data_IF_216040029772
#
_entry.id   IF_216040029772
#
_cell.length_a   1.000
_cell.length_b   1.000
_cell.length_c   1.000
_cell.angle_alpha   90.00
_cell.angle_beta   90.00
_cell.angle_gamma   90.00
#
_symmetry.space_group_name_H-M   'P 1'
#
loop_
_entity.id
_entity.type
_entity.pdbx_description
1 polymer ?
#
# COMPACT_ATOMS: atom_id res chain seq x y z
N UNK A 1 -57.45 -32.06 3.73
CA UNK A 1 -57.28 -31.13 2.99
C UNK A 1 -56.41 -30.55 2.90
N UNK A 2 -54.67 -29.94 2.70
CA UNK A 2 -54.39 -29.37 1.48
C UNK A 2 -54.17 -28.47 1.49
N UNK A 3 -53.34 -27.19 0.74
CA UNK A 3 -52.23 -27.68 0.68
C UNK A 3 -51.33 -26.07 0.25
N UNK A 4 -49.99 -26.15 0.32
CA UNK A 4 -49.31 -24.99 0.66
C UNK A 4 -49.07 -24.25 -1.08
N UNK A 5 -48.48 -22.91 -0.99
CA UNK A 5 -47.90 -22.04 -2.49
C UNK A 5 -47.25 -21.02 -1.60
N UNK A 6 -46.19 -20.47 -1.52
CA UNK A 6 -44.47 -20.06 -2.42
C UNK A 6 -45.59 -18.91 -2.89
N UNK A 7 -44.56 -18.12 -2.81
CA UNK A 7 -43.80 -16.67 -4.22
C UNK A 7 -43.18 -16.09 -2.97
N UNK A 8 -41.68 -16.02 -2.98
CA UNK A 8 -40.88 -16.08 -4.11
C UNK A 8 -40.75 -14.30 -4.66
N UNK A 9 -40.72 -13.34 -4.18
CA UNK A 9 -40.35 -11.89 -4.81
C UNK A 9 -38.97 -11.50 -4.74
N UNK A 10 -38.37 -12.11 -5.35
CA UNK A 10 -37.15 -11.79 -6.27
C UNK A 10 -36.42 -10.34 -6.62
N UNK A 11 -34.98 -10.83 -6.18
CA UNK A 11 -33.82 -9.78 -6.53
C UNK A 11 -34.54 -9.43 -7.85
N UNK A 12 -34.41 -7.86 -8.24
CA UNK A 12 -34.70 -7.27 -9.26
C UNK A 12 -32.76 -7.32 -9.62
N UNK A 13 -32.66 -8.51 -10.37
CA UNK A 13 -31.26 -8.40 -11.89
C UNK A 13 -31.88 -6.83 -12.42
N UNK A 14 -31.49 -5.86 -12.92
CA UNK A 14 -31.06 -5.18 -13.58
C UNK A 14 -30.23 -5.04 -14.43
N UNK A 15 -30.97 -5.87 -15.37
CA UNK A 15 -30.24 -6.18 -16.81
C UNK A 15 -30.38 -4.85 -17.81
N UNK A 16 -29.09 -4.63 -18.22
CA UNK A 16 -28.60 -3.74 -19.31
C UNK A 16 -28.76 -4.43 -20.47
N UNK A 17 -29.21 -3.42 -21.75
CA UNK A 17 -29.84 -3.68 -23.23
C UNK A 17 -29.02 -4.70 -23.52
N UNK A 18 -27.80 -5.09 -23.38
CA UNK A 18 -26.41 -5.71 -23.65
C UNK A 18 -26.37 -7.19 -22.85
N UNK A 19 -27.31 -7.27 -22.15
CA UNK A 19 -26.83 -8.82 -21.17
C UNK A 19 -25.36 -8.81 -20.16
N UNK A 20 -24.71 -7.36 -19.99
CA UNK A 20 -23.83 -7.46 -19.53
C UNK A 20 -23.97 -7.47 -17.61
N UNK A 21 -24.19 -8.79 -17.44
CA UNK A 21 -24.03 -8.43 -15.83
C UNK A 21 -23.49 -7.51 -15.26
N UNK A 22 -23.46 -5.89 -14.98
CA UNK A 22 -22.70 -5.19 -14.77
C UNK A 22 -22.42 -5.63 -13.07
N UNK A 23 -21.19 -6.38 -12.66
CA UNK A 23 -20.68 -6.65 -11.36
C UNK A 23 -20.70 -5.18 -10.18
N UNK A 24 -21.39 -4.88 -9.57
CA UNK A 24 -21.40 -4.72 -8.23
C UNK A 24 -20.35 -4.17 -7.96
N UNK A 25 -20.02 -3.18 -8.15
CA UNK A 25 -18.82 -2.03 -7.43
C UNK A 25 -17.62 -2.82 -7.94
N UNK A 26 -16.97 -2.58 -8.66
CA UNK A 26 -15.22 -3.23 -9.19
C UNK A 26 -14.71 -2.26 -8.20
N UNK A 27 -14.38 -2.09 -7.11
CA UNK A 27 -13.80 -1.72 -6.38
C UNK A 27 -12.03 -2.18 -6.10
N UNK A 28 -11.16 -1.60 -6.56
CA UNK A 28 -9.78 -2.14 -6.05
C UNK A 28 -9.17 -1.10 -5.46
N UNK A 29 -7.91 -2.37 -4.37
CA UNK A 29 -7.42 -1.43 -3.69
C UNK A 29 -6.49 -0.71 -4.59
N UNK A 30 -5.94 0.57 -3.98
CA UNK A 30 -5.23 1.33 -4.39
C UNK A 30 -4.43 2.44 -3.31
N UNK A 31 -3.13 2.89 -3.94
CA UNK A 31 -2.50 3.58 -3.22
C UNK A 31 -2.25 5.10 -3.76
N UNK A 32 -2.87 5.55 -2.43
CA UNK A 32 -2.79 7.16 -3.00
C UNK A 32 -1.86 7.80 -2.70
N UNK A 33 -0.81 8.28 -3.02
CA UNK A 33 0.48 8.73 -2.37
C UNK A 33 0.06 10.85 -2.65
N UNK A 34 0.29 11.32 -1.60
CA UNK A 34 -0.21 12.77 -1.39
C UNK A 34 1.11 13.29 -0.52
N UNK A 35 0.78 14.65 -0.60
CA UNK A 35 1.97 15.67 0.40
C UNK A 35 1.24 15.69 1.96
N UNK A 36 2.11 15.41 2.17
CA UNK A 36 1.63 15.34 4.08
C UNK A 36 1.39 16.69 4.51
N UNK A 37 1.92 18.13 3.71
CA UNK A 37 1.20 19.72 3.44
C UNK A 37 0.01 19.61 3.89
N UNK A 38 -0.73 18.75 3.24
CA UNK A 38 -2.57 18.74 3.19
C UNK A 38 -3.47 18.36 4.26
N UNK A 39 -2.81 17.42 4.83
CA UNK A 39 -3.23 16.26 5.78
C UNK A 39 -3.60 16.78 7.14
N UNK A 40 -4.72 17.09 7.84
CA UNK A 40 -5.42 17.34 9.23
C UNK A 40 -5.31 16.03 10.23
N UNK A 41 -5.14 14.94 9.49
CA UNK A 41 -4.65 13.59 10.42
C UNK A 41 -3.26 13.17 10.92
N UNK A 42 -3.26 12.36 11.92
CA UNK A 42 -2.46 12.36 12.51
C UNK A 42 -1.41 11.45 11.83
N UNK A 43 -0.16 11.86 11.54
CA UNK A 43 1.00 11.40 10.29
C UNK A 43 1.91 10.25 11.30
N UNK A 44 1.93 10.27 12.33
CA UNK A 44 2.77 9.51 13.44
C UNK A 44 2.54 7.52 13.17
N UNK A 45 3.29 7.16 12.46
CA UNK A 45 3.06 5.34 12.33
C UNK A 45 2.84 5.18 10.67
N UNK A 46 2.45 6.73 10.38
CA UNK A 46 2.16 6.50 8.05
C UNK A 46 3.09 6.20 7.84
N UNK A 47 3.36 5.21 6.34
CA UNK A 47 4.06 5.10 5.66
C UNK A 47 4.68 6.71 4.57
N UNK A 48 5.79 6.90 4.56
CA UNK A 48 6.47 7.92 3.79
C UNK A 48 7.55 7.88 2.59
N UNK A 49 7.46 8.92 1.85
CA UNK A 49 8.19 8.86 0.96
C UNK A 49 8.90 10.52 1.01
N UNK A 50 9.80 10.40 0.98
CA UNK A 50 11.13 11.75 0.87
C UNK A 50 11.48 11.79 -0.60
N UNK A 51 10.94 13.36 -0.98
CA UNK A 51 12.00 13.67 -2.39
C UNK A 51 13.16 14.27 -1.78
N UNK A 52 14.00 13.70 -2.11
CA UNK A 52 15.73 13.68 -2.01
C UNK A 52 16.48 14.45 -3.10
N UNK A 53 16.76 15.90 -2.20
CA UNK A 53 17.47 16.98 -3.29
C UNK A 53 18.70 16.70 -2.55
N UNK A 54 19.75 16.96 -3.56
CA UNK A 54 21.18 16.90 -3.15
C UNK A 54 21.83 18.26 -4.18
N UNK A 55 22.71 19.30 -3.18
CA UNK A 55 23.19 19.86 -4.25
C UNK A 55 24.87 19.87 -4.03
N UNK A 56 25.37 20.73 -4.91
CA UNK A 56 26.80 20.91 -4.95
C UNK A 56 26.99 21.84 -3.69
N UNK A 57 28.25 22.18 -3.24
CA UNK A 57 28.93 23.46 -2.19
C UNK A 57 28.18 24.55 -2.94
N UNK A 58 28.51 24.78 -4.18
CA UNK A 58 28.14 25.76 -5.13
C UNK A 58 26.33 26.24 -5.49
N UNK A 59 26.15 25.17 -4.84
CA UNK A 59 24.65 25.33 -5.14
C UNK A 59 23.80 24.65 -6.53
N UNK A 60 24.81 23.73 -7.18
CA UNK A 60 24.54 23.31 -8.15
C UNK A 60 23.52 22.13 -8.02
N UNK A 61 22.62 21.73 -8.45
CA UNK A 61 22.09 20.19 -8.52
C UNK A 61 22.87 19.33 -8.97
N UNK A 62 22.87 18.23 -7.56
CA UNK A 62 23.94 16.78 -7.69
C UNK A 62 22.58 15.83 -8.74
N UNK A 63 21.65 15.61 -7.92
CA UNK A 63 20.69 14.71 -7.73
C UNK A 63 19.32 14.55 -7.12
N UNK A 64 18.88 14.21 -7.80
CA UNK A 64 16.93 14.09 -7.01
C UNK A 64 16.69 12.03 -7.41
N UNK A 65 16.08 11.91 -6.44
CA UNK A 65 15.60 10.80 -5.80
C UNK A 65 14.10 10.77 -4.83
N UNK A 66 13.71 9.37 -5.03
CA UNK A 66 12.97 9.18 -4.06
C UNK A 66 13.81 8.19 -3.27
N UNK A 67 13.18 8.68 -1.61
CA UNK A 67 13.61 7.70 -0.59
C UNK A 67 12.29 7.12 -0.08
N UNK A 68 11.99 5.98 -0.72
CA UNK A 68 10.60 5.02 0.16
C UNK A 68 11.00 4.21 1.30
N UNK A 69 10.07 3.82 1.44
CA UNK A 69 10.44 2.62 2.39
C UNK A 69 10.36 3.42 3.80
N UNK A 70 9.36 4.50 4.55
CA UNK A 70 9.79 5.44 5.62
C UNK A 70 8.71 5.35 6.39
N UNK A 71 8.67 5.23 7.46
CA UNK A 71 7.44 5.77 8.64
C UNK A 71 7.98 6.92 9.67
N UNK A 72 6.90 7.99 9.45
CA UNK A 72 7.04 8.85 10.33
C UNK A 72 6.60 8.58 11.56
N UNK A 73 7.75 8.93 12.04
CA UNK A 73 7.64 8.55 13.85
C UNK A 73 7.66 9.81 14.54
N UNK A 74 6.88 10.86 14.43
CA UNK A 74 6.84 11.44 15.30
C UNK A 74 5.62 12.57 14.82
N UNK A 75 4.90 13.28 15.43
CA UNK A 75 4.29 14.66 15.25
C UNK A 75 5.01 15.48 14.80
N UNK A 76 4.09 16.51 14.22
CA UNK A 76 5.09 17.63 13.44
C UNK A 76 5.39 18.27 14.54
N UNK A 77 6.55 18.86 14.21
CA UNK A 77 7.87 19.73 14.88
C UNK A 77 7.81 21.28 14.52
N UNK A 78 7.69 22.02 15.01
CA UNK A 78 7.60 24.01 14.27
C UNK A 78 8.90 24.43 13.89
N UNK A 79 10.01 23.75 14.99
CA UNK A 79 10.95 23.95 14.48
C UNK A 79 12.34 22.65 14.86
N UNK A 80 12.88 22.50 13.64
CA UNK A 80 14.16 21.35 14.01
C UNK A 80 14.96 22.16 13.51
N UNK A 81 16.47 22.04 13.93
CA UNK A 81 17.61 22.34 13.43
C UNK A 81 18.06 22.24 12.20
N UNK A 82 17.93 22.80 11.29
CA UNK A 82 18.40 22.42 10.04
C UNK A 82 17.31 22.09 9.23
N UNK A 83 16.46 22.53 9.54
CA UNK A 83 15.18 22.53 8.92
C UNK A 83 13.97 24.09 9.02
N UNK A 84 14.00 24.55 7.59
CA UNK A 84 13.64 25.93 7.56
C UNK A 84 12.09 25.86 7.57
N UNK A 85 11.32 24.61 7.91
CA UNK A 85 10.02 24.97 7.56
C UNK A 85 9.58 23.94 9.00
N UNK A 86 7.95 23.71 9.31
CA UNK A 86 7.47 22.69 9.98
C UNK A 86 8.16 21.50 9.80
N UNK A 87 8.39 20.70 10.55
CA UNK A 87 9.61 19.10 9.70
C UNK A 87 8.50 18.16 10.68
N UNK A 88 9.02 16.55 10.61
CA UNK A 88 8.55 15.35 11.04
C UNK A 88 9.78 14.74 10.99
N UNK A 89 9.91 13.76 12.19
CA UNK A 89 10.89 12.94 12.04
C UNK A 89 10.37 11.39 11.31
N UNK A 90 11.47 11.20 10.28
CA UNK A 90 11.12 9.99 9.65
C UNK A 90 12.14 8.73 9.53
N UNK A 91 12.15 7.45 9.45
CA UNK A 91 13.04 6.39 10.13
C UNK A 91 12.47 5.34 8.70
N UNK A 92 13.51 4.21 8.50
CA UNK A 92 13.44 3.13 7.58
C UNK A 92 12.24 2.40 8.21
N UNK A 93 11.32 1.85 7.32
CA UNK A 93 10.05 1.01 8.14
C UNK A 93 10.87 -0.82 8.75
N UNK A 94 12.04 -1.07 8.00
CA UNK A 94 12.46 -2.25 8.94
C UNK A 94 13.21 -1.82 10.24
N UNK A 95 13.80 -0.53 10.26
CA UNK A 95 14.04 0.05 12.22
C UNK A 95 12.65 0.29 12.83
N UNK A 96 11.67 0.54 12.30
CA UNK A 96 10.62 0.98 13.16
C UNK A 96 9.95 0.10 13.31
N UNK A 97 10.41 -1.31 12.96
CA UNK A 97 9.55 -2.73 13.68
C UNK A 97 10.28 -3.61 14.15
N UNK A 98 11.84 -2.93 14.28
CA UNK A 98 13.22 -4.45 14.73
C UNK A 98 12.95 -3.63 16.62
N UNK A 99 13.35 -2.49 16.53
CA UNK A 99 13.60 -2.41 18.00
C UNK A 99 13.68 -0.50 17.80
N UNK A 100 13.19 0.18 18.80
CA UNK A 100 12.81 1.81 19.21
C UNK A 100 13.84 2.15 19.51
N UNK A 101 14.76 1.73 19.76
CA UNK A 101 16.17 2.00 19.92
C UNK A 101 17.26 2.52 18.97
N UNK A 102 16.51 2.17 18.00
CA UNK A 102 17.43 2.90 16.52
C UNK A 102 17.43 4.30 16.32
N UNK A 103 18.78 4.92 16.55
CA UNK A 103 18.56 6.62 16.30
C UNK A 103 18.47 7.18 15.11
N UNK A 104 18.83 6.15 13.89
CA UNK A 104 19.38 6.31 12.77
C UNK A 104 17.17 6.78 11.93
N UNK A 105 16.76 8.52 12.63
CA UNK A 105 15.93 9.19 12.23
C UNK A 105 16.90 10.48 11.89
N UNK A 106 15.71 10.85 10.95
CA UNK A 106 16.69 12.17 10.29
C UNK A 106 14.81 12.84 10.16
N UNK A 107 15.03 14.51 10.82
CA UNK A 107 14.07 15.29 10.36
C UNK A 107 13.73 15.86 8.78
N UNK A 108 12.47 15.84 8.41
CA UNK A 108 12.45 16.19 7.06
C UNK A 108 10.70 17.15 6.79
N UNK A 109 11.54 18.62 6.18
CA UNK A 109 10.51 19.27 6.19
C UNK A 109 9.42 18.77 5.49
N UNK A 110 7.65 19.31 6.53
CA UNK A 110 6.43 18.83 5.69
C UNK A 110 6.33 19.05 4.54
N UNK A 111 6.92 19.81 3.70
CA UNK A 111 6.31 20.04 2.09
C UNK A 111 7.14 18.96 1.50
N UNK A 112 8.22 18.19 2.27
CA UNK A 112 9.16 17.39 1.15
C UNK A 112 8.41 15.97 1.55
N UNK A 113 7.66 16.25 2.30
CA UNK A 113 7.20 14.32 2.85
C UNK A 113 5.81 14.14 2.03
N UNK A 114 5.95 13.04 1.37
CA UNK A 114 4.41 12.14 0.55
C UNK A 114 4.32 11.10 1.40
N UNK A 115 2.82 10.92 2.18
CA UNK A 115 2.47 9.95 2.87
C UNK A 115 1.83 8.89 1.80
N UNK A 116 2.03 7.75 2.08
CA UNK A 116 0.89 6.26 1.42
C UNK A 116 -0.12 6.80 2.31
N UNK A 117 -1.07 6.20 1.01
CA UNK A 117 -2.88 5.91 1.93
C UNK A 117 -3.57 4.97 1.04
N UNK A 118 -3.92 3.58 1.82
CA UNK A 118 -4.77 2.94 0.94
C UNK A 118 -6.07 3.14 0.56
N UNK A 119 -6.00 3.84 -0.22
CA UNK A 119 -7.83 3.97 -1.07
C UNK A 119 -8.92 2.62 -1.81
N UNK A 120 -9.90 2.66 -1.81
CA UNK A 120 -10.47 1.84 -3.06
C UNK A 120 -10.67 2.46 -3.78
N UNK A 121 -10.17 2.70 -5.33
CA UNK A 121 -10.65 2.98 -6.12
C UNK A 121 -11.40 2.15 -7.35
N UNK A 122 -11.84 2.76 -8.31
CA UNK A 122 -12.69 2.07 -9.47
C UNK A 122 -11.63 2.23 -10.74
N UNK A 123 -11.66 1.02 -11.50
CA UNK A 123 -10.42 0.26 -12.36
C UNK A 123 -10.21 2.02 -13.26
N UNK A 124 -9.52 2.97 -13.28
CA UNK A 124 -8.91 3.91 -14.74
C UNK A 124 -9.18 3.23 -15.56
N UNK A 125 -9.77 3.50 -16.77
CA UNK A 125 -10.27 3.34 -17.98
C UNK A 125 -8.41 3.21 -18.55
N UNK A 126 -8.25 2.34 -19.03
CA UNK A 126 -6.95 2.10 -19.54
C UNK A 126 -7.13 3.07 -20.78
N UNK A 127 -6.22 3.99 -20.87
CA UNK A 127 -5.99 4.96 -21.77
C UNK A 127 -4.59 4.04 -22.96
N UNK A 128 -5.29 3.77 -23.87
CA UNK A 128 -3.97 2.27 -24.93
C UNK A 128 -3.16 3.38 -25.58
N UNK A 129 -2.91 4.63 -25.11
CA UNK A 129 -2.13 5.77 -25.73
C UNK A 129 -1.20 5.82 -24.46
N UNK A 130 -1.74 5.77 -23.55
CA UNK A 130 -0.40 6.16 -21.83
C UNK A 130 0.46 5.30 -21.74
N UNK A 131 1.67 5.94 -22.24
CA UNK A 131 2.92 5.32 -21.78
C UNK A 131 3.51 5.65 -20.73
N UNK A 132 3.50 4.92 -19.87
CA UNK A 132 3.28 4.90 -18.13
C UNK A 132 4.59 5.53 -17.66
N UNK A 133 5.64 5.25 -18.10
CA UNK A 133 7.34 5.36 -17.86
C UNK A 133 7.30 6.91 -18.63
N UNK A 134 7.05 7.82 -19.38
CA UNK A 134 6.78 8.65 -19.50
C UNK A 134 5.88 10.08 -19.13
N UNK A 135 4.55 9.22 -18.66
CA UNK A 135 4.13 9.79 -18.17
C UNK A 135 4.47 10.41 -16.43
N UNK A 136 5.47 9.33 -16.06
CA UNK A 136 6.12 9.30 -14.97
C UNK A 136 7.37 10.38 -14.83
N UNK A 137 7.92 10.42 -15.97
CA UNK A 137 9.36 11.61 -16.11
C UNK A 137 8.57 13.49 -16.26
N UNK A 138 7.42 13.28 -16.93
CA UNK A 138 6.66 14.34 -16.95
C UNK A 138 5.66 14.90 -15.60
N UNK A 139 5.71 14.16 -14.79
CA UNK A 139 4.05 14.03 -14.25
C UNK A 139 5.14 15.51 -12.78
N UNK A 140 4.62 16.51 -12.42
CA UNK A 140 4.89 17.38 -11.41
C UNK A 140 5.51 16.27 -10.28
N UNK A 141 5.45 16.69 -9.32
CA UNK A 141 6.25 15.40 -8.10
C UNK A 141 5.18 15.82 -7.19
N UNK A 142 4.78 17.47 -7.32
CA UNK A 142 3.22 18.09 -6.14
C UNK A 142 2.52 17.22 -6.44
N UNK A 143 2.15 16.86 -7.33
CA UNK A 143 0.83 16.16 -7.84
C UNK A 143 0.18 14.44 -7.11
N UNK A 144 -0.81 14.37 -6.49
CA UNK A 144 -1.18 13.32 -6.05
C UNK A 144 -1.17 12.56 -6.99
N UNK A 145 -0.39 11.13 -6.44
CA UNK A 145 -0.23 9.71 -7.40
C UNK A 145 -1.33 8.70 -6.66
N UNK A 146 -2.12 8.16 -7.81
CA UNK A 146 -3.05 7.01 -7.09
C UNK A 146 -2.20 5.68 -8.38
N UNK A 147 -2.04 4.69 -7.88
CA UNK A 147 -0.85 3.58 -8.08
C UNK A 147 -1.96 2.11 -7.94
N UNK A 148 -2.62 1.57 -8.89
CA UNK A 148 -3.01 0.04 -8.63
C UNK A 148 -2.57 -0.55 -8.19
N UNK A 149 -2.95 -1.25 -7.12
CA UNK A 149 -2.52 -2.62 -7.29
C UNK A 149 -2.81 -3.61 -7.84
N UNK A 150 -1.72 -4.62 -7.90
CA UNK A 150 -1.70 -5.84 -8.74
C UNK A 150 -2.28 -7.14 -8.13
N UNK A 151 -3.22 -7.75 -8.44
CA UNK A 151 -3.78 -9.07 -7.79
C UNK A 151 -2.35 -10.32 -7.97
N UNK A 152 -2.43 -10.44 -6.89
CA UNK A 152 -1.05 -11.61 -6.63
C UNK A 152 -1.23 -12.68 -7.58
N UNK A 153 -2.52 -13.26 -8.28
CA UNK A 153 -2.40 -14.10 -9.13
C UNK A 153 -1.81 -14.21 -10.30
N UNK A 154 -1.81 -12.44 -10.58
CA UNK A 154 -0.76 -12.47 -11.64
C UNK A 154 0.63 -11.55 -11.49
N UNK A 155 0.90 -12.13 -10.37
CA UNK A 155 2.01 -11.47 -9.71
C UNK A 155 3.34 -12.42 -9.88
N UNK A 156 4.45 -12.79 -10.63
CA UNK A 156 5.01 -13.67 -10.93
C UNK A 156 6.12 -14.55 -9.36
N UNK A 157 6.20 -13.48 -8.84
CA UNK A 157 7.30 -13.60 -7.82
C UNK A 157 6.53 -12.72 -6.27
N UNK A 158 5.58 -13.02 -5.95
CA UNK A 158 4.88 -12.22 -4.59
C UNK A 158 5.76 -12.26 -3.79
N UNK A 159 6.79 -13.17 -3.06
CA UNK A 159 8.10 -13.49 -2.01
C UNK A 159 8.37 -12.39 -1.22
N UNK A 160 7.97 -11.97 -0.70
CA UNK A 160 8.41 -10.77 0.09
C UNK A 160 8.38 -8.77 0.10
N UNK A 161 7.37 -9.34 -0.99
CA UNK A 161 6.18 -8.13 -1.61
C UNK A 161 5.43 -7.34 -0.24
N UNK A 162 5.43 -6.36 -0.44
CA UNK A 162 4.23 -5.37 0.66
C UNK A 162 2.77 -6.29 -0.32
N UNK A 163 2.25 -6.56 0.71
CA UNK A 163 0.71 -6.90 0.31
C UNK A 163 -0.53 -6.16 0.91
N UNK A 164 -1.47 -5.91 0.33
CA UNK A 164 -3.35 -5.66 1.08
C UNK A 164 -4.00 -7.13 1.10
N UNK A 165 -4.59 -7.07 2.39
CA UNK A 165 -5.69 -8.31 2.00
C UNK A 165 -7.39 -7.48 2.07
N UNK A 166 -7.77 -7.39 0.80
CA UNK A 166 -8.97 -6.80 0.71
C UNK A 166 -10.36 -7.68 0.94
N UNK A 167 -10.91 -7.78 2.29
CA UNK A 167 -12.01 -8.55 2.60
C UNK A 167 -13.38 -7.60 2.41
N UNK A 168 -13.89 -7.66 3.52
CA UNK A 168 -14.94 -6.98 4.53
C UNK A 168 -14.36 -5.68 5.00
N UNK A 169 -12.99 -5.90 5.38
CA UNK A 169 -11.65 -4.41 5.24
C UNK A 169 -10.72 -4.53 4.52
N UNK A 170 -9.88 -3.70 4.80
CA UNK A 170 -8.41 -3.13 4.27
C UNK A 170 -7.61 -3.52 4.83
N UNK A 171 -6.82 -4.98 4.64
CA UNK A 171 -5.85 -4.76 5.96
C UNK A 171 -4.15 -4.72 5.30
N UNK A 172 -3.34 -4.20 6.02
CA UNK A 172 -2.05 -3.49 5.00
C UNK A 172 -1.14 -3.58 6.23
N UNK A 173 0.52 -3.70 5.95
CA UNK A 173 1.00 -4.07 6.49
C UNK A 173 1.26 -5.64 6.51
N UNK A 174 1.33 -6.01 5.30
CA UNK A 174 1.46 -7.55 5.47
C UNK A 174 2.67 -7.52 4.67
N UNK A 175 3.03 -8.84 4.45
CA UNK A 175 4.30 -9.06 3.25
C UNK A 175 4.23 -10.85 3.07
N UNK A 176 4.27 -11.17 1.60
CA UNK A 176 3.93 -11.76 1.01
C UNK A 176 4.96 -12.89 1.69
N UNK A 177 4.94 -14.57 1.95
CA UNK A 177 5.62 -15.14 2.59
C UNK A 177 6.23 -16.67 1.62
N UNK A 178 5.18 -16.69 0.94
CA UNK A 178 4.70 -18.07 0.06
C UNK A 178 5.05 -17.22 -1.33
N UNK A 179 5.42 -18.28 -2.72
CA UNK A 179 4.74 -18.04 -4.03
C UNK A 179 2.95 -18.02 -3.73
N UNK A 180 2.31 -18.31 -4.47
CA UNK A 180 1.05 -18.46 -4.80
C UNK A 180 0.66 -19.64 -5.07
N UNK A 181 -0.28 -20.72 -4.16
CA UNK A 181 -0.28 -22.39 -4.39
C UNK A 181 -1.63 -22.39 -5.01
N UNK A 182 -2.16 -23.93 -5.54
CA UNK A 182 -2.94 -24.57 -5.15
C UNK A 182 -3.46 -25.25 -4.14
N UNK A 183 -4.51 -25.22 -3.53
CA UNK A 183 -4.95 -25.75 -2.63
C UNK A 183 -5.49 -27.32 -3.21
N UNK A 184 -5.95 -28.30 -1.93
CA UNK A 184 -6.30 -29.41 -1.99
C UNK A 184 -7.85 -29.27 -2.64
N UNK A 185 -8.41 -28.01 -2.52
CA UNK A 185 -9.79 -27.82 -3.31
C UNK A 185 -10.00 -27.43 -4.34
N UNK A 186 -8.67 -26.97 -5.35
CA UNK A 186 -8.61 -25.96 -6.54
C UNK A 186 -8.55 -24.88 -6.02
N UNK A 187 -8.74 -24.15 -5.13
CA UNK A 187 -8.47 -22.56 -5.42
C UNK A 187 -7.36 -21.92 -4.91
N UNK A 188 -6.48 -21.08 -5.94
CA UNK A 188 -5.03 -20.13 -5.22
C UNK A 188 -5.10 -19.53 -3.77
N UNK A 189 -4.41 -19.96 -3.23
CA UNK A 189 -3.66 -18.86 -1.98
C UNK A 189 -2.39 -18.87 -1.89
N UNK A 190 -2.56 -17.80 -1.03
CA UNK A 190 -0.78 -17.64 -0.48
C UNK A 190 -0.91 -17.53 1.30
N UNK A 191 0.58 -17.61 1.86
CA UNK A 191 0.94 -17.35 2.92
C UNK A 191 1.26 -15.53 3.24
N UNK A 192 0.26 -15.14 3.86
CA UNK A 192 0.81 -13.97 4.55
C UNK A 192 1.64 -13.90 6.08
N UNK A 193 2.37 -12.14 6.32
CA UNK A 193 2.41 -12.10 7.53
C UNK A 193 2.58 -10.81 7.72
N UNK A 194 2.28 -10.32 9.37
CA UNK A 194 2.70 -8.91 9.71
C UNK A 194 3.94 -8.63 9.33
N UNK A 195 4.17 -7.23 8.20
CA UNK A 195 5.46 -6.49 8.13
C UNK A 195 6.44 -6.72 9.27
N UNK A 196 6.18 -6.04 10.27
CA UNK A 196 6.33 -6.19 11.69
C UNK A 196 6.88 -6.96 12.08
N UNK A 197 6.89 -8.50 12.00
CA UNK A 197 7.10 -9.88 12.59
C UNK A 197 8.00 -10.60 11.30
N UNK A 198 7.38 -9.79 9.72
CA UNK A 198 8.40 -10.40 8.60
C UNK A 198 9.76 -10.29 9.08
N UNK A 199 9.98 -8.80 9.35
CA UNK A 199 11.21 -8.16 9.76
C UNK A 199 12.22 -8.68 10.72
N UNK A 200 11.69 -9.38 11.93
CA UNK A 200 12.08 -9.76 12.89
C UNK A 200 12.18 -11.39 12.45
N UNK A 201 11.29 -11.56 12.18
CA UNK A 201 11.77 -13.30 11.62
C UNK A 201 13.05 -13.72 10.31
N UNK A 202 13.19 -12.61 9.90
CA UNK A 202 14.22 -13.09 8.60
C UNK A 202 15.47 -12.70 9.79
N UNK A 203 15.82 -12.34 11.17
CA UNK A 203 16.44 -12.08 11.85
C UNK A 203 16.72 -13.09 13.20
N UNK A 204 15.87 -13.86 13.38
CA UNK A 204 15.17 -15.19 14.24
C UNK A 204 14.57 -15.75 13.74
N UNK A 205 14.99 -17.11 13.23
CA UNK A 205 13.98 -18.50 12.83
C UNK A 205 13.60 -19.07 13.52
N UNK A 206 12.08 -18.87 14.01
CA UNK A 206 11.48 -19.73 15.19
C UNK A 206 11.69 -21.18 14.43
N UNK A 207 11.32 -22.15 15.87
CA UNK A 207 11.18 -23.40 15.13
C UNK A 207 9.61 -24.21 15.19
N UNK A 208 8.65 -22.80 15.34
CA UNK A 208 7.61 -22.84 15.57
C UNK A 208 6.65 -21.96 14.74
N UNK A 209 5.63 -22.17 14.29
CA UNK A 209 4.48 -21.28 13.05
C UNK A 209 4.60 -19.99 14.11
N UNK A 210 4.76 -18.60 12.84
CA UNK A 210 4.91 -17.65 13.69
C UNK A 210 3.28 -16.74 13.41
N UNK A 211 3.15 -16.39 14.97
CA UNK A 211 1.20 -16.35 15.01
C UNK A 211 0.81 -14.86 13.95
N UNK A 212 0.94 -14.49 13.41
CA UNK A 212 0.75 -13.43 12.41
C UNK A 212 0.61 -14.13 10.61
N UNK A 213 1.43 -15.21 10.96
CA UNK A 213 2.02 -16.24 9.79
C UNK A 213 -0.11 -17.13 9.37
N UNK A 214 -0.50 -16.53 8.10
CA UNK A 214 -1.57 -17.25 8.03
C UNK A 214 -1.91 -17.49 6.41
N UNK A 215 -2.89 -18.12 5.98
CA UNK A 215 -3.25 -18.52 4.34
C UNK A 215 -4.33 -17.38 3.81
N UNK A 216 -4.07 -16.96 2.96
CA UNK A 216 -5.30 -16.04 2.25
C UNK A 216 -5.52 -16.60 0.98
N UNK A 217 -6.80 -15.94 0.32
CA UNK A 217 -7.28 -16.64 -0.81
C UNK A 217 -6.63 -15.91 -1.83
N UNK A 218 -5.98 -16.01 -2.85
CA UNK A 218 -5.15 -15.19 -3.43
C UNK A 218 -6.63 -14.03 -4.40
N UNK A 219 -7.54 -13.93 -4.54
CA UNK A 219 -8.40 -13.66 -4.82
C UNK A 219 -8.78 -12.38 -4.16
N UNK A 220 -8.21 -11.90 -2.62
CA UNK A 220 -8.52 -11.33 -1.88
C UNK A 220 -6.96 -10.42 -1.46
N UNK A 221 -5.62 -10.86 -2.27
CA UNK A 221 -4.68 -10.12 -2.05
C UNK A 221 -4.50 -9.42 -3.10
N UNK A 222 -3.94 -8.79 -2.94
CA UNK A 222 -3.04 -7.63 -3.89
C UNK A 222 -1.77 -6.69 -3.33
N UNK A 223 -1.27 -6.95 -4.26
CA UNK A 223 0.36 -6.31 -4.27
C UNK A 223 1.15 -5.12 -4.89
N UNK A 224 1.72 -4.27 -3.79
CA UNK A 224 1.98 -3.07 -4.22
C UNK A 224 3.34 -2.69 -5.23
#
# INVERSE_FOLDING_TARGET
>A
MTGAEFDDLAEAEMTDRNGTVGRLNDHFPALLIRRALGLNEPLTGRRARFLMTSYTHDGNWLAHGWKDSLRIVSEVVPKVRGVDEPAVWVQEERDYYGDCESTNRFAVGRSRVWVEQYVSSTTPAEDPGSVVWLDNLNRDPNTPELRTLHSVQGHPNPVGARVVVAGDSVETDLRAVSPVRMTNDGDLAITVMAERDWYRWARHYPAEPHPSLRWEHASNVWVE
#
